data_IF_777395058508
#
_entry.id   IF_777395058508
#
_cell.length_a   1.000
_cell.length_b   1.000
_cell.length_c   1.000
_cell.angle_alpha   90.00
_cell.angle_beta   90.00
_cell.angle_gamma   90.00
#
_symmetry.space_group_name_H-M   'P 1'
#
loop_
_entity.id
_entity.type
_entity.pdbx_description
1 polymer ?
#
# COMPACT_ATOMS: atom_id res chain seq x y z
N UNK A 1 -12.58 -16.09 -7.33
CA UNK A 1 -11.47 -16.87 -8.16
C UNK A 1 -9.92 -15.76 -7.82
N UNK A 2 -10.25 -14.25 -7.95
CA UNK A 2 -9.34 -13.36 -8.36
C UNK A 2 -8.16 -13.49 -7.33
N UNK A 3 -8.68 -13.56 -5.88
CA UNK A 3 -7.54 -13.96 -4.42
C UNK A 3 -6.60 -15.02 -4.64
N UNK A 4 -6.02 -16.33 -5.46
CA UNK A 4 -5.25 -16.55 -5.88
C UNK A 4 -4.56 -16.38 -6.99
N UNK A 5 -4.31 -15.38 -7.07
CA UNK A 5 -2.86 -14.36 -7.70
C UNK A 5 -3.04 -12.98 -7.34
N UNK A 6 -2.78 -12.85 -6.32
CA UNK A 6 -2.40 -11.33 -5.52
C UNK A 6 -1.41 -10.51 -5.96
N UNK A 7 -0.83 -10.89 -6.81
CA UNK A 7 0.09 -9.75 -7.57
C UNK A 7 -0.49 -9.47 -8.51
N UNK A 8 -1.49 -9.92 -9.08
CA UNK A 8 -2.50 -8.90 -10.23
C UNK A 8 -2.80 -7.84 -9.33
N UNK A 9 -3.83 -7.97 -8.30
CA UNK A 9 -4.33 -7.20 -7.46
C UNK A 9 -3.11 -5.97 -6.99
N UNK A 10 -2.36 -6.65 -6.63
CA UNK A 10 -1.27 -5.67 -6.15
C UNK A 10 -0.94 -4.25 -7.81
N UNK A 11 -0.44 -5.51 -8.80
CA UNK A 11 -0.20 -4.49 -9.99
C UNK A 11 -1.20 -3.79 -10.75
N UNK A 12 -2.55 -4.13 -10.39
CA UNK A 12 -3.65 -3.29 -11.19
C UNK A 12 -3.65 -1.67 -10.51
N UNK A 13 -3.43 -2.55 -8.86
CA UNK A 13 -3.26 -1.44 -8.04
C UNK A 13 -2.28 0.36 -8.30
N UNK A 14 -1.29 -0.18 -8.63
CA UNK A 14 -0.25 0.44 -9.45
C UNK A 14 -0.48 1.31 -10.13
N UNK A 15 -0.92 1.45 -11.23
CA UNK A 15 -1.20 2.18 -12.65
C UNK A 15 -2.95 3.53 -12.33
N UNK A 16 -3.74 2.81 -10.98
CA UNK A 16 -4.52 3.54 -10.78
C UNK A 16 -3.99 4.22 -9.73
N UNK A 17 -3.11 3.88 -8.80
CA UNK A 17 -2.54 4.80 -7.61
C UNK A 17 -1.19 6.05 -8.53
N UNK A 18 -0.80 5.47 -9.58
CA UNK A 18 -0.04 6.85 -10.61
C UNK A 18 -1.37 7.04 -10.99
N UNK A 19 -2.16 7.36 -11.46
CA UNK A 19 -3.12 7.89 -12.16
C UNK A 19 -3.70 8.94 -11.45
N UNK A 20 -4.11 8.68 -10.02
CA UNK A 20 -4.37 9.44 -9.08
C UNK A 20 -3.46 10.56 -8.20
N UNK A 21 -2.29 9.99 -8.36
CA UNK A 21 -1.12 11.12 -8.15
C UNK A 21 -1.31 12.18 -9.17
N UNK A 22 -1.39 11.75 -10.72
CA UNK A 22 -1.81 13.10 -11.62
C UNK A 22 -2.58 13.95 -11.85
N UNK A 23 -4.07 13.15 -11.87
CA UNK A 23 -5.01 13.62 -10.91
C UNK A 23 -5.39 14.83 -10.07
N UNK A 24 -4.46 14.57 -8.64
CA UNK A 24 -4.17 15.31 -7.59
C UNK A 24 -2.75 15.78 -7.56
N UNK A 25 -2.08 15.84 -8.68
CA UNK A 25 -1.08 16.60 -8.68
C UNK A 25 -0.66 18.07 -7.91
N UNK A 26 -1.72 18.92 -7.98
CA UNK A 26 -1.81 20.08 -7.42
C UNK A 26 -1.42 20.28 -5.76
N UNK A 27 -1.38 18.68 -5.39
CA UNK A 27 -1.49 18.88 -3.71
C UNK A 27 0.27 18.24 -3.34
N UNK A 28 0.22 18.80 -1.64
CA UNK A 28 1.33 18.24 -1.57
C UNK A 28 1.35 17.90 -0.11
N UNK A 29 1.79 16.71 0.33
CA UNK A 29 2.11 16.41 1.83
C UNK A 29 3.04 17.25 2.29
N UNK A 30 2.52 17.66 3.29
CA UNK A 30 3.83 18.50 4.37
C UNK A 30 4.19 18.05 5.81
N UNK A 31 5.45 17.71 6.05
CA UNK A 31 5.96 17.33 7.52
C UNK A 31 6.67 18.23 8.04
N UNK A 32 6.54 18.31 9.32
CA UNK A 32 6.79 19.07 9.85
C UNK A 32 8.23 18.67 10.86
N UNK A 33 9.45 18.46 10.70
CA UNK A 33 10.47 17.55 11.34
C UNK A 33 11.30 18.48 12.55
N UNK A 34 10.90 18.76 13.47
CA UNK A 34 11.51 19.57 14.25
C UNK A 34 11.29 21.15 13.59
N UNK A 35 12.75 21.94 13.66
CA UNK A 35 12.46 23.15 12.66
C UNK A 35 12.68 23.44 11.46
N UNK A 36 12.04 22.11 10.83
CA UNK A 36 12.33 22.10 9.22
C UNK A 36 10.97 21.68 8.67
N UNK A 37 10.77 22.39 7.63
CA UNK A 37 9.34 22.04 6.78
C UNK A 37 9.35 21.43 5.33
N UNK A 38 9.01 19.68 4.89
CA UNK A 38 9.23 18.73 4.52
C UNK A 38 8.36 18.77 3.29
N UNK A 39 8.08 19.65 2.15
CA UNK A 39 6.73 19.67 1.35
C UNK A 39 6.99 18.44 0.38
N UNK A 40 6.30 17.35 -0.03
CA UNK A 40 6.34 16.45 -0.77
C UNK A 40 5.17 16.42 -1.85
N UNK A 41 5.83 16.49 -3.38
CA UNK A 41 4.60 16.94 -4.04
C UNK A 41 3.72 15.37 -3.84
N UNK A 42 2.72 15.36 -4.17
CA UNK A 42 1.22 14.23 -4.20
C UNK A 42 2.27 13.07 -5.13
N UNK A 43 2.19 13.17 -6.55
CA UNK A 43 3.11 12.79 -6.99
C UNK A 43 4.10 12.10 -6.99
N UNK A 44 4.94 12.47 -6.08
CA UNK A 44 6.49 11.64 -5.35
C UNK A 44 5.35 10.45 -4.81
N UNK A 45 4.80 11.16 -3.85
CA UNK A 45 4.02 9.99 -2.82
C UNK A 45 3.21 8.94 -3.67
N UNK A 46 2.70 9.32 -4.58
CA UNK A 46 1.71 8.22 -5.34
C UNK A 46 3.18 7.07 -6.29
N UNK A 47 4.15 8.02 -6.75
CA UNK A 47 4.98 7.12 -7.58
C UNK A 47 5.71 5.81 -6.51
N UNK A 48 6.31 6.43 -5.02
CA UNK A 48 6.53 5.82 -3.68
C UNK A 48 5.79 4.41 -3.50
N UNK A 49 4.48 4.84 -3.30
CA UNK A 49 2.96 3.56 -3.08
C UNK A 49 3.22 2.91 -4.11
N UNK A 50 3.70 2.93 -5.48
CA UNK A 50 3.39 2.43 -6.66
C UNK A 50 3.98 1.62 -6.81
N UNK A 51 5.70 2.16 -6.77
CA UNK A 51 7.08 1.18 -6.17
C UNK A 51 6.73 0.36 -5.18
N UNK A 52 6.05 0.63 -4.19
CA UNK A 52 5.95 -0.44 -3.43
C UNK A 52 5.06 -1.57 -3.71
N UNK A 53 3.98 -1.25 -4.07
CA UNK A 53 2.97 -2.27 -4.71
C UNK A 53 3.52 -3.28 -5.90
N UNK A 54 4.54 -2.86 -6.35
CA UNK A 54 5.24 -3.01 -7.57
C UNK A 54 6.31 -4.45 -6.71
N UNK A 55 6.96 -4.05 -5.59
CA UNK A 55 7.89 -5.10 -4.50
C UNK A 55 6.56 -6.53 -3.89
N UNK A 56 5.71 -5.91 -3.56
CA UNK A 56 4.44 -6.61 -2.58
C UNK A 56 4.38 -7.58 -3.80
N UNK A 57 3.89 -6.81 -5.31
CA UNK A 57 3.18 -7.73 -6.22
C UNK A 57 4.59 -9.13 -6.43
N UNK A 58 5.27 -8.30 -6.81
CA UNK A 58 6.98 -9.14 -7.19
C UNK A 58 6.66 -10.40 -5.76
N UNK A 59 6.77 -10.08 -4.87
CA UNK A 59 7.45 -10.89 -4.08
C UNK A 59 5.74 -12.07 -3.58
N UNK A 60 4.77 -12.15 -4.32
CA UNK A 60 3.60 -12.49 -4.52
C UNK A 60 3.83 -13.41 -5.73
N UNK A 61 4.22 -12.68 -7.32
CA UNK A 61 4.57 -13.14 -8.30
C UNK A 61 5.50 -14.77 -7.68
N UNK A 62 6.57 -14.07 -7.25
CA UNK A 62 7.77 -15.06 -6.78
C UNK A 62 6.93 -16.33 -5.94
N UNK A 63 6.33 -16.56 -5.07
CA UNK A 63 5.31 -17.67 -4.45
C UNK A 63 4.46 -18.65 -5.33
N UNK A 64 4.29 -17.70 -6.38
CA UNK A 64 3.14 -18.58 -7.14
C UNK A 64 4.00 -19.26 -8.44
N UNK A 65 5.32 -18.68 -8.69
CA UNK A 65 6.22 -19.31 -9.25
C UNK A 65 7.22 -21.03 -8.91
N UNK A 66 6.56 -20.96 -7.35
CA UNK A 66 7.05 -22.34 -6.64
C UNK A 66 5.68 -23.39 -6.75
N UNK A 67 4.81 -22.92 -7.51
CA UNK A 67 3.63 -23.54 -7.19
C UNK A 67 2.74 -23.70 -6.30
N UNK A 68 3.09 -22.82 -5.21
CA UNK A 68 2.26 -22.54 -4.06
C UNK A 68 1.70 -21.44 -4.28
N UNK A 69 0.51 -21.56 -3.20
CA UNK A 69 -0.73 -20.57 -2.65
C UNK A 69 -0.88 -20.21 -1.73
N UNK A 70 -0.67 -18.54 -1.88
CA UNK A 70 -0.66 -18.26 -0.33
C UNK A 70 -1.79 -18.17 0.51
N UNK A 71 -1.94 -18.34 1.28
CA UNK A 71 -2.78 -18.23 2.46
C UNK A 71 -4.17 -16.95 2.08
N UNK A 72 -5.31 -17.23 1.59
CA UNK A 72 -6.08 -16.10 1.26
C UNK A 72 -6.39 -15.67 2.25
N UNK A 73 -6.87 -15.59 3.73
CA UNK A 73 -7.64 -15.10 4.72
C UNK A 73 -6.23 -13.75 4.94
N UNK A 74 -5.04 -14.55 5.05
CA UNK A 74 -3.99 -13.40 5.55
C UNK A 74 -3.59 -12.72 4.10
N UNK A 75 -3.55 -12.83 3.11
CA UNK A 75 -3.18 -12.42 2.09
C UNK A 75 -3.87 -10.57 1.97
N UNK A 76 -5.71 -11.35 2.29
CA UNK A 76 -6.63 -10.34 2.16
C UNK A 76 -6.67 -8.79 3.18
N UNK A 77 -6.01 -9.36 4.80
CA UNK A 77 -5.49 -8.82 5.91
C UNK A 77 -4.68 -7.89 5.25
N UNK A 78 -3.43 -8.56 4.69
CA UNK A 78 -2.16 -7.39 4.24
C UNK A 78 -2.55 -6.71 3.23
N UNK A 79 -3.51 -7.27 1.85
CA UNK A 79 -3.71 -6.30 0.54
C UNK A 79 -4.61 -5.11 0.66
N UNK A 80 -5.58 -5.70 1.40
CA UNK A 80 -6.60 -4.61 1.37
C UNK A 80 -6.39 -3.42 2.06
N UNK A 81 -6.09 -3.52 3.21
CA UNK A 81 -5.63 -2.25 4.05
C UNK A 81 -4.69 -1.54 3.41
N UNK A 82 -3.35 -2.25 3.05
CA UNK A 82 -2.50 -1.77 2.14
C UNK A 82 -2.65 -0.87 1.11
N UNK A 83 -3.78 -1.02 0.31
CA UNK A 83 -4.21 -0.71 -1.16
C UNK A 83 -4.84 0.85 -0.76
N UNK A 84 -5.81 0.38 0.59
CA UNK A 84 -6.76 1.67 1.20
C UNK A 84 -6.10 3.05 1.44
N UNK A 85 -5.21 2.08 2.20
CA UNK A 85 -4.22 3.30 3.83
C UNK A 85 -3.45 4.24 1.56
N UNK A 86 -2.73 3.44 1.00
CA UNK A 86 -2.15 4.32 -0.13
C UNK A 86 -2.95 4.97 -1.09
N UNK A 87 -4.12 4.66 -1.22
CA UNK A 87 -4.87 5.37 -1.91
C UNK A 87 -5.76 6.61 -1.07
N UNK A 88 -5.65 6.74 0.05
CA UNK A 88 -6.37 7.65 0.84
C UNK A 88 -5.51 8.29 1.14
N UNK A 89 -4.02 8.07 0.84
CA UNK A 89 -3.23 9.42 1.31
C UNK A 89 -2.74 9.89 -0.04
N UNK A 90 -2.76 9.78 -1.47
CA UNK A 90 -2.81 10.22 -2.93
C UNK A 90 -4.05 11.00 -2.73
N UNK A 91 -5.40 10.60 -2.50
CA UNK A 91 -6.45 11.20 -2.02
C UNK A 91 -6.42 12.60 -1.46
N UNK A 92 -6.85 13.50 -1.32
CA UNK A 92 -6.94 14.36 -0.31
C UNK A 92 -7.50 14.21 1.00
N UNK A 93 -7.57 13.46 0.77
CA UNK A 93 -9.32 12.63 2.14
C UNK A 93 -8.39 12.81 3.40
N UNK A 94 -7.08 12.49 4.37
CA UNK A 94 -6.18 12.63 5.16
C UNK A 94 -5.74 14.46 5.22
N UNK A 95 -6.41 15.23 4.02
CA UNK A 95 -5.43 16.57 4.22
C UNK A 95 -6.84 17.65 4.82
N UNK A 96 -8.01 17.48 3.92
CA UNK A 96 -9.11 18.39 3.59
C UNK A 96 -10.57 18.06 3.45
N UNK A 97 -10.25 16.43 3.91
CA UNK A 97 -11.57 15.70 3.49
C UNK A 97 -11.95 15.29 5.24
N UNK A 98 -13.25 14.54 5.45
CA UNK A 98 -13.35 13.54 6.69
C UNK A 98 -12.42 12.78 7.41
N UNK A 99 -11.72 12.59 6.92
CA UNK A 99 -10.09 12.09 7.98
C UNK A 99 -9.11 12.62 8.39
N UNK A 100 -9.15 13.94 7.71
CA UNK A 100 -8.21 14.96 8.06
C UNK A 100 -7.60 15.47 9.41
N UNK A 101 -7.90 14.46 10.27
CA UNK A 101 -7.66 14.77 11.81
C UNK A 101 -6.34 13.47 11.97
N UNK A 102 -4.94 14.20 13.01
CA UNK A 102 -3.95 13.39 12.88
C UNK A 102 -4.06 11.92 13.43
N UNK A 103 -4.92 11.90 14.18
CA UNK A 103 -5.59 10.54 14.58
C UNK A 103 -5.56 9.42 13.23
N UNK A 104 -6.81 9.78 12.45
CA UNK A 104 -7.01 8.82 11.35
C UNK A 104 -5.79 8.62 10.33
N UNK A 105 -4.83 9.39 10.30
CA UNK A 105 -3.89 9.14 9.45
C UNK A 105 -2.83 8.72 10.56
N UNK A 106 -2.61 8.53 12.11
CA UNK A 106 -2.12 7.75 12.37
C UNK A 106 -2.35 6.19 12.87
N UNK A 107 -3.59 6.07 12.63
CA UNK A 107 -4.43 5.08 12.69
C UNK A 107 -3.90 4.17 11.61
N UNK A 108 -4.11 4.88 9.73
CA UNK A 108 -3.74 4.72 8.82
C UNK A 108 -2.39 3.85 8.68
N UNK A 109 -1.39 4.81 9.39
CA UNK A 109 0.03 4.25 9.15
C UNK A 109 0.00 2.72 9.67
N UNK A 110 -0.35 2.67 11.24
CA UNK A 110 -0.59 1.68 12.32
C UNK A 110 -1.26 0.36 11.27
N UNK A 111 -2.13 0.76 10.37
CA UNK A 111 -2.86 -0.45 9.81
C UNK A 111 -2.04 -1.15 8.66
N UNK A 112 -1.18 0.21 8.02
CA UNK A 112 -0.26 -0.08 6.64
C UNK A 112 0.87 -1.04 7.43
N UNK A 113 1.48 -0.73 8.83
CA UNK A 113 2.61 -1.53 9.30
C UNK A 113 2.10 -2.96 9.36
N UNK A 114 0.99 -3.04 10.38
CA UNK A 114 0.26 -4.20 10.85
C UNK A 114 0.12 -5.34 9.29
N UNK A 115 -0.55 -4.71 8.25
CA UNK A 115 -0.33 -5.32 7.11
C UNK A 115 0.73 -6.17 6.49
N UNK A 116 2.09 -5.00 6.71
CA UNK A 116 2.98 -5.43 6.16
C UNK A 116 3.55 -6.80 7.19
N UNK A 117 3.60 -6.64 8.49
CA UNK A 117 4.22 -7.96 9.33
C UNK A 117 3.24 -9.21 9.00
N UNK A 118 2.45 -8.74 8.27
CA UNK A 118 1.31 -9.99 8.06
C UNK A 118 1.43 -10.52 6.36
N UNK A 119 2.07 -9.33 6.02
CA UNK A 119 2.83 -10.08 4.30
C UNK A 119 4.13 -11.12 4.76
N UNK A 120 4.54 -10.50 5.49
CA UNK A 120 6.30 -11.20 6.01
C UNK A 120 5.70 -12.76 6.50
N UNK A 121 4.37 -12.74 7.49
CA UNK A 121 4.39 -14.09 7.68
C UNK A 121 3.70 -14.79 6.29
N UNK A 122 2.85 -14.31 5.59
CA UNK A 122 2.23 -15.23 4.89
C UNK A 122 3.50 -15.80 3.53
N UNK A 123 4.28 -15.04 3.39
CA UNK A 123 5.45 -15.32 2.65
C UNK A 123 6.14 -16.43 3.35
N UNK A 124 6.62 -16.32 4.49
CA UNK A 124 7.35 -17.15 5.46
C UNK A 124 6.47 -18.80 5.54
N UNK A 125 5.28 -18.68 6.08
CA UNK A 125 4.37 -19.58 6.19
C UNK A 125 3.88 -20.25 4.64
N UNK A 126 3.91 -19.91 3.77
CA UNK A 126 3.88 -20.55 2.32
C UNK A 126 5.30 -20.90 1.87
N UNK A 127 6.53 -20.49 2.12
CA UNK A 127 7.47 -20.76 1.55
C UNK A 127 7.63 -22.36 2.54
N UNK A 128 7.50 -22.17 4.00
CA UNK A 128 7.71 -23.27 4.68
C UNK A 128 6.91 -24.51 4.81
N UNK A 129 5.57 -24.32 4.00
CA UNK A 129 4.63 -25.26 3.89
C UNK A 129 5.43 -26.21 2.70
N UNK A 130 5.28 -28.02 3.74
CA UNK A 130 5.79 -28.57 2.71
C UNK A 130 5.17 -29.36 1.89
#
# INVERSE_FOLDING_TARGET
MTFRKPYLISWLAMPVLILMGLVFRQHTVDVQLYDTYFVIANSHVALMGSAFLLVVGLGYWLICLTGKTPNIALTTIHLLPTIIVLMLLVMPLFRNGPFANAEWLSLGILAFLLGQCAYVIVIMLTLLRK
#
